data_IF_845513528456
#
_entry.id   IF_845513528456
#
_cell.length_a   1.000
_cell.length_b   1.000
_cell.length_c   1.000
_cell.angle_alpha   90.00
_cell.angle_beta   90.00
_cell.angle_gamma   90.00
#
_symmetry.space_group_name_H-M   'P 1'
#
loop_
_entity.id
_entity.type
_entity.pdbx_description
1 polymer ?
#
# COMPACT_ATOMS: atom_id res chain seq x y z
N UNK A 1 -29.57 -22.68 46.52
CA UNK A 1 -29.49 -22.38 45.41
C UNK A 1 -27.71 -22.22 44.88
N UNK A 2 -27.66 -23.00 43.66
CA UNK A 2 -26.65 -23.42 43.37
C UNK A 2 -26.65 -22.87 41.59
N UNK A 3 -26.04 -21.69 41.22
CA UNK A 3 -25.80 -20.90 40.27
C UNK A 3 -25.00 -21.80 39.00
N UNK A 4 -25.19 -22.13 38.22
CA UNK A 4 -25.07 -23.42 37.09
C UNK A 4 -24.42 -21.87 36.00
N UNK A 5 -22.96 -21.60 36.13
CA UNK A 5 -22.46 -20.74 35.53
C UNK A 5 -21.83 -21.88 33.84
N UNK A 6 -22.83 -21.34 33.17
CA UNK A 6 -22.33 -21.83 31.92
C UNK A 6 -21.39 -21.64 31.09
N UNK A 7 -19.93 -21.62 30.61
CA UNK A 7 -19.43 -21.09 29.91
C UNK A 7 -19.85 -20.72 28.72
N UNK A 8 -19.53 -19.16 28.58
CA UNK A 8 -19.91 -18.57 26.84
C UNK A 8 -18.74 -19.20 25.87
N UNK A 9 -18.96 -20.20 25.09
CA UNK A 9 -18.09 -20.34 24.01
C UNK A 9 -17.83 -19.51 23.21
N UNK A 10 -16.90 -18.65 23.07
CA UNK A 10 -16.87 -18.17 21.90
C UNK A 10 -16.74 -18.75 20.98
N UNK A 11 -17.62 -18.23 19.41
CA UNK A 11 -17.70 -19.02 18.65
C UNK A 11 -16.78 -18.30 17.45
N UNK A 12 -15.34 -19.45 17.31
CA UNK A 12 -14.68 -19.01 16.28
C UNK A 12 -15.08 -18.56 15.14
N UNK A 13 -14.93 -17.42 14.41
CA UNK A 13 -15.28 -16.85 13.40
C UNK A 13 -14.48 -17.73 12.07
N UNK A 14 -15.32 -17.93 10.89
CA UNK A 14 -14.66 -18.38 10.36
C UNK A 14 -13.92 -17.39 9.14
N UNK A 15 -12.87 -18.14 8.79
CA UNK A 15 -11.65 -17.35 7.96
C UNK A 15 -12.16 -16.67 6.72
N UNK A 16 -12.40 -15.32 6.38
CA UNK A 16 -12.90 -14.97 5.59
C UNK A 16 -11.58 -13.96 4.25
N UNK A 17 -11.77 -14.32 3.22
CA UNK A 17 -10.65 -13.47 1.94
C UNK A 17 -11.48 -12.00 1.78
N UNK A 18 -10.58 -11.37 1.41
CA UNK A 18 -10.75 -9.92 0.79
C UNK A 18 -9.83 -10.44 -0.64
N UNK A 19 -10.40 -9.10 -1.62
CA UNK A 19 -9.40 -9.18 -3.08
C UNK A 19 -9.85 -7.58 -2.92
N UNK A 20 -8.52 -7.23 -3.87
CA UNK A 20 -8.37 -5.70 -4.12
C UNK A 20 -9.13 -6.12 -5.75
N UNK A 21 -10.21 -4.81 -5.90
CA UNK A 21 -11.10 -5.02 -7.17
C UNK A 21 -10.02 -3.62 -7.85
N UNK A 22 -10.33 -2.64 -7.22
CA UNK A 22 -9.27 -1.25 -8.16
C UNK A 22 -8.68 -1.10 -7.25
N UNK A 23 -7.45 0.15 -8.33
CA UNK A 23 -6.42 0.76 -7.58
C UNK A 23 -6.06 1.48 -8.41
N UNK A 24 -5.62 2.63 -7.91
CA UNK A 24 -5.06 3.81 -8.34
C UNK A 24 -3.72 4.50 -6.93
N UNK A 25 -2.66 4.10 -7.37
CA UNK A 25 -1.34 3.99 -7.03
C UNK A 25 -0.72 5.16 -7.33
N UNK A 26 -0.45 6.71 -6.78
CA UNK A 26 0.02 7.55 -7.64
C UNK A 26 1.33 7.97 -6.54
N UNK A 27 2.73 8.32 -7.00
CA UNK A 27 3.79 8.65 -6.59
C UNK A 27 4.00 10.04 -6.83
N UNK A 28 4.60 11.08 -5.89
CA UNK A 28 4.83 12.61 -6.64
C UNK A 28 6.15 12.25 -6.12
N UNK A 29 6.49 13.03 -7.01
CA UNK A 29 8.31 13.42 -7.23
C UNK A 29 8.13 15.29 -7.38
N UNK A 30 9.51 16.07 -6.69
CA UNK A 30 9.21 17.31 -6.68
C UNK A 30 10.75 17.41 -7.04
N UNK A 31 10.45 18.24 -8.07
CA UNK A 31 11.81 18.84 -8.70
C UNK A 31 11.48 20.63 -8.20
N UNK A 32 12.71 21.42 -8.01
CA UNK A 32 12.37 22.80 -7.80
C UNK A 32 11.76 23.65 -8.74
N UNK A 33 11.52 23.01 -10.03
CA UNK A 33 11.35 24.01 -11.34
C UNK A 33 10.31 23.28 -11.90
N UNK A 34 9.50 21.98 -10.89
CA UNK A 34 8.11 21.28 -11.53
C UNK A 34 7.90 19.59 -10.71
N UNK A 35 6.95 19.65 -10.76
CA UNK A 35 6.31 18.28 -9.81
C UNK A 35 5.87 17.14 -10.93
N UNK A 36 6.06 15.73 -10.95
CA UNK A 36 5.99 15.00 -11.49
C UNK A 36 4.72 13.84 -10.66
N UNK A 37 4.03 13.43 -11.46
CA UNK A 37 2.92 12.33 -10.47
C UNK A 37 3.12 11.47 -11.63
N UNK A 38 3.38 9.94 -10.91
CA UNK A 38 3.29 8.46 -12.21
C UNK A 38 2.31 7.98 -11.58
N UNK A 39 1.20 7.42 -12.25
CA UNK A 39 0.09 6.41 -11.57
C UNK A 39 -0.46 5.30 -12.24
N UNK A 40 -0.22 4.34 -11.49
CA UNK A 40 -0.35 2.61 -11.59
C UNK A 40 -1.95 2.55 -11.29
N UNK A 41 -2.87 1.86 -11.86
CA UNK A 41 -4.31 0.74 -11.70
C UNK A 41 -3.67 -0.28 -12.01
N UNK A 42 -2.94 -0.75 -11.94
CA UNK A 42 -2.72 -2.19 -11.84
C UNK A 42 -2.44 -3.05 -10.98
N UNK A 43 -2.17 -2.73 -9.83
CA UNK A 43 -2.01 -3.55 -8.68
C UNK A 43 -2.70 -4.58 -8.41
N UNK A 44 -2.53 -5.70 -7.56
CA UNK A 44 -3.07 -6.77 -7.16
C UNK A 44 -3.17 -7.28 -6.08
N UNK A 45 -4.12 -7.30 -5.09
CA UNK A 45 -4.34 -7.53 -3.60
C UNK A 45 -4.92 -8.69 -2.95
N UNK A 46 -5.03 -8.77 -2.09
CA UNK A 46 -5.16 -10.31 -1.22
C UNK A 46 -5.26 -10.11 0.47
N UNK A 47 -5.84 -10.42 0.94
CA UNK A 47 -6.45 -10.36 2.26
C UNK A 47 -6.94 -11.28 3.03
N UNK A 48 -6.41 -11.67 4.15
CA UNK A 48 -6.99 -13.09 5.04
C UNK A 48 -7.33 -12.82 6.45
N UNK A 49 -8.74 -12.60 6.75
CA UNK A 49 -8.57 -13.05 8.13
C UNK A 49 -8.81 -13.92 9.25
N UNK A 50 -8.23 -14.19 10.28
CA UNK A 50 -8.00 -15.52 10.82
C UNK A 50 -8.30 -15.26 12.43
N UNK A 51 -8.95 -15.62 13.52
CA UNK A 51 -8.44 -15.25 14.48
C UNK A 51 -8.42 -14.08 14.69
N UNK A 52 -9.52 -13.16 14.45
CA UNK A 52 -9.66 -11.38 14.63
C UNK A 52 -8.27 -10.58 14.04
N UNK A 53 -7.56 -11.16 13.54
CA UNK A 53 -6.18 -10.21 12.69
C UNK A 53 -6.66 -10.98 11.12
N UNK A 54 -6.19 -9.87 10.46
CA UNK A 54 -6.10 -9.49 9.18
C UNK A 54 -4.64 -9.68 8.12
N UNK A 55 -4.39 -10.45 7.13
CA UNK A 55 -3.32 -10.13 7.15
C UNK A 55 -3.30 -9.42 5.69
N UNK A 56 -2.55 -8.57 4.92
CA UNK A 56 -2.84 -8.19 3.52
C UNK A 56 -1.61 -8.32 2.92
N UNK A 57 -1.58 -8.67 1.47
CA UNK A 57 -1.03 -8.48 0.53
C UNK A 57 -1.30 -7.33 -0.67
N UNK A 58 -0.33 -6.70 -0.69
CA UNK A 58 -0.42 -5.77 -2.29
C UNK A 58 0.45 -6.15 -2.92
N UNK A 59 0.23 -5.97 -4.54
CA UNK A 59 1.45 -6.19 -4.89
C UNK A 59 1.33 -5.02 -6.92
N UNK A 60 2.16 -4.46 -6.89
CA UNK A 60 2.05 -3.11 -8.35
C UNK A 60 3.34 -3.56 -9.05
N UNK A 61 2.95 -4.07 -10.68
CA UNK A 61 4.18 -3.71 -11.35
C UNK A 61 4.83 -2.67 -11.63
N UNK A 62 6.09 -2.61 -11.57
CA UNK A 62 7.34 -1.09 -11.06
C UNK A 62 6.69 -0.18 -12.62
N UNK A 63 6.53 -1.14 -14.24
CA UNK A 63 6.47 -0.59 -15.29
C UNK A 63 5.30 0.00 -15.42
N UNK A 64 3.91 -0.30 -15.04
CA UNK A 64 2.89 -0.06 -14.79
C UNK A 64 2.51 1.59 -14.14
N UNK A 65 3.74 2.50 -13.64
CA UNK A 65 3.46 3.54 -13.01
C UNK A 65 3.66 4.60 -14.46
N UNK A 66 2.46 5.61 -14.84
CA UNK A 66 2.56 5.87 -16.04
C UNK A 66 2.95 7.70 -15.64
N UNK A 67 3.95 8.39 -16.35
CA UNK A 67 3.61 10.20 -15.95
C UNK A 67 3.41 10.88 -16.86
N UNK A 68 2.41 10.57 -18.24
CA UNK A 68 2.08 10.84 -18.98
C UNK A 68 3.67 11.03 -19.87
N UNK A 69 4.72 10.61 -19.79
CA UNK A 69 5.82 10.81 -20.52
C UNK A 69 6.69 9.58 -20.55
N UNK A 70 6.63 9.06 -21.64
CA UNK A 70 7.57 7.41 -21.95
C UNK A 70 8.89 7.31 -21.56
N UNK A 71 9.53 8.74 -22.15
CA UNK A 71 11.09 8.51 -21.02
C UNK A 71 11.51 8.80 -20.06
N UNK A 72 10.86 9.41 -19.58
CA UNK A 72 10.50 9.79 -18.17
C UNK A 72 10.26 8.64 -17.03
N UNK A 73 9.35 7.86 -17.84
CA UNK A 73 8.78 6.17 -17.23
C UNK A 73 10.17 5.53 -17.28
N UNK A 74 10.60 5.56 -18.76
CA UNK A 74 11.62 4.24 -18.91
C UNK A 74 13.01 5.01 -18.06
N UNK A 75 13.05 6.18 -17.72
CA UNK A 75 14.20 6.76 -16.73
C UNK A 75 13.94 5.94 -15.70
N UNK A 76 12.44 6.25 -15.33
CA UNK A 76 12.23 5.85 -13.64
C UNK A 76 12.91 4.81 -13.72
N UNK A 77 11.89 3.58 -14.47
CA UNK A 77 12.73 2.10 -14.25
C UNK A 77 14.04 2.05 -14.49
N UNK A 78 14.85 2.84 -15.22
CA UNK A 78 16.46 2.23 -14.65
C UNK A 78 16.66 2.54 -13.75
N UNK A 79 16.19 3.98 -12.76
CA UNK A 79 16.89 4.47 -11.53
C UNK A 79 16.43 3.51 -10.54
N UNK A 80 15.37 3.00 -10.79
CA UNK A 80 14.50 2.35 -9.56
C UNK A 80 14.77 0.92 -9.79
N UNK A 81 15.73 0.37 -10.35
CA UNK A 81 16.16 -0.82 -11.20
C UNK A 81 14.75 -1.86 -11.42
N UNK A 82 13.81 -1.42 -12.06
CA UNK A 82 12.37 -2.19 -12.75
C UNK A 82 13.34 -3.19 -13.12
N UNK A 83 14.20 -3.61 -14.01
CA UNK A 83 13.61 -4.79 -14.51
C UNK A 83 14.18 -5.72 -14.11
N UNK A 84 15.51 -5.73 -12.35
CA UNK A 84 15.64 -6.23 -11.61
C UNK A 84 14.87 -6.96 -10.86
N UNK A 85 14.05 -5.62 -10.25
CA UNK A 85 13.20 -5.31 -8.95
C UNK A 85 12.01 -5.09 -9.76
N UNK A 86 10.92 -5.94 -10.54
CA UNK A 86 9.76 -5.55 -11.78
C UNK A 86 8.61 -4.95 -10.83
N UNK A 87 8.26 -5.42 -9.84
CA UNK A 87 7.36 -5.55 -8.65
C UNK A 87 7.38 -4.78 -7.36
N UNK A 88 6.35 -4.26 -7.01
CA UNK A 88 6.71 -3.40 -5.72
C UNK A 88 5.47 -4.29 -4.78
N UNK A 89 5.56 -4.78 -3.50
CA UNK A 89 5.10 -5.35 -2.89
C UNK A 89 4.99 -4.43 -1.74
N UNK A 90 3.78 -4.14 -0.99
CA UNK A 90 3.06 -3.75 0.22
C UNK A 90 2.55 -5.33 1.41
N UNK A 91 3.21 -5.29 2.33
CA UNK A 91 2.35 -6.33 2.93
C UNK A 91 2.20 -5.67 4.69
N UNK A 92 0.81 -5.67 5.24
CA UNK A 92 0.66 -5.22 6.72
C UNK A 92 -0.55 -6.25 7.21
N UNK A 93 -0.45 -6.19 8.20
CA UNK A 93 -1.37 -6.58 9.43
C UNK A 93 -2.43 -5.60 10.14
N UNK A 94 -3.48 -5.60 10.09
CA UNK A 94 -4.21 -4.99 10.90
C UNK A 94 -5.01 -5.89 11.93
N UNK A 95 -5.76 -5.61 13.04
CA UNK A 95 -6.98 -6.29 13.84
C UNK A 95 -8.29 -6.33 13.02
N UNK A 96 -8.77 -7.27 12.90
CA UNK A 96 -10.13 -7.94 11.85
C UNK A 96 -11.21 -6.51 12.37
N UNK A 97 -11.44 -6.06 13.67
CA UNK A 97 -11.87 -5.02 13.97
C UNK A 97 -11.81 -3.70 13.43
N UNK A 98 -10.57 -3.49 12.83
CA UNK A 98 -10.66 -2.36 12.04
C UNK A 98 -11.06 -2.34 10.82
N UNK A 99 -11.26 -3.18 10.24
CA UNK A 99 -11.87 -3.59 9.10
C UNK A 99 -13.36 -2.80 8.77
N UNK A 100 -13.80 -3.07 9.66
CA UNK A 100 -15.27 -1.93 10.03
C UNK A 100 -15.49 -0.47 11.05
N UNK A 101 -13.93 -0.10 10.63
CA UNK A 101 -13.85 1.37 11.21
C UNK A 101 -13.88 2.57 9.92
N UNK A 102 -14.19 3.62 10.21
CA UNK A 102 -13.98 4.83 9.31
C UNK A 102 -12.62 5.08 8.88
N UNK A 103 -11.92 5.09 9.85
CA UNK A 103 -10.08 5.01 9.76
C UNK A 103 -9.51 4.11 10.51
N UNK A 104 -8.34 3.51 10.51
CA UNK A 104 -7.87 2.83 11.06
C UNK A 104 -6.24 3.62 10.90
N UNK A 105 -4.69 2.97 11.57
CA UNK A 105 -3.59 3.05 11.00
C UNK A 105 -3.04 1.57 10.79
N UNK A 106 -2.13 1.16 10.12
CA UNK A 106 -1.01 0.29 9.68
C UNK A 106 -0.04 0.47 9.80
N UNK A 107 0.90 -1.13 10.17
CA UNK A 107 2.01 -0.70 9.96
C UNK A 107 2.63 -1.51 8.46
N UNK A 108 3.24 -1.05 7.68
CA UNK A 108 3.25 -1.43 6.40
C UNK A 108 4.75 -1.77 6.38
N UNK A 109 5.26 -3.10 5.75
CA UNK A 109 6.64 -3.76 5.03
C UNK A 109 6.82 -3.44 3.45
N UNK A 110 6.70 -2.42 3.23
CA UNK A 110 6.96 -1.71 1.60
C UNK A 110 8.47 -2.70 1.12
N UNK A 111 8.15 -3.23 -0.21
CA UNK A 111 9.33 -3.50 -0.71
C UNK A 111 9.17 -3.39 -1.95
N UNK A 112 10.56 -2.64 -2.31
CA UNK A 112 10.72 -1.96 -3.64
C UNK A 112 12.14 -1.89 -3.82
N UNK A 113 12.59 -1.88 -4.99
CA UNK A 113 13.75 -2.38 -5.44
C UNK A 113 15.34 -2.86 -4.98
N UNK A 114 14.68 -3.81 -4.31
CA UNK A 114 15.25 -5.19 -3.88
C UNK A 114 15.42 -5.39 -2.15
N UNK A 115 14.85 -4.05 -1.67
CA UNK A 115 14.60 -3.42 -0.13
C UNK A 115 13.57 -3.05 0.46
N UNK A 116 13.55 -3.64 2.12
CA UNK A 116 12.22 -3.53 2.47
C UNK A 116 12.65 -2.23 3.84
N UNK A 117 11.46 -1.35 3.50
CA UNK A 117 11.20 -0.05 4.11
C UNK A 117 10.40 -0.40 4.94
N UNK A 118 10.18 -0.42 6.47
CA UNK A 118 9.03 -0.25 7.27
C UNK A 118 7.88 1.26 7.60
N UNK A 119 7.33 1.04 7.82
CA UNK A 119 6.77 2.40 7.86
C UNK A 119 5.44 1.89 8.86
N UNK A 120 5.75 2.61 10.31
CA UNK A 120 4.81 2.72 11.48
C UNK A 120 3.70 3.58 11.28
N UNK A 121 2.48 2.82 11.64
CA UNK A 121 1.13 3.38 12.25
C UNK A 121 0.92 4.69 11.42
N UNK A 122 0.99 3.74 9.84
CA UNK A 122 0.48 5.00 8.50
C UNK A 122 -1.35 5.34 8.44
N UNK A 123 -1.73 6.49 8.40
CA UNK A 123 -3.09 6.42 8.43
C UNK A 123 -3.89 6.10 7.26
N UNK A 124 -4.84 5.51 7.85
CA UNK A 124 -5.99 5.55 5.94
C UNK A 124 -7.36 6.02 6.69
N UNK A 125 -7.96 5.81 5.71
CA UNK A 125 -9.64 6.42 5.68
C UNK A 125 -10.32 5.46 4.91
N UNK A 126 -10.97 5.04 5.36
CA UNK A 126 -12.43 3.78 4.79
C UNK A 126 -13.62 4.37 5.20
N UNK A 127 -14.11 4.15 3.97
CA UNK A 127 -15.50 4.23 3.37
C UNK A 127 -16.04 2.59 3.03
N UNK A 128 -17.47 2.29 3.61
CA UNK A 128 -17.70 1.18 3.67
C UNK A 128 -19.44 1.01 3.07
N UNK A 129 -19.47 0.48 1.78
CA UNK A 129 -20.75 0.52 1.12
C UNK A 129 -20.92 -1.44 1.14
N UNK A 130 -21.66 -1.80 1.67
CA UNK A 130 -22.11 -2.90 1.68
C UNK A 130 -21.06 -4.06 1.59
N UNK A 131 -20.54 -4.98 0.61
CA UNK A 131 -18.90 -5.50 1.00
C UNK A 131 -18.00 -4.93 0.33
N UNK A 132 -18.11 -3.53 0.09
CA UNK A 132 -17.22 -2.71 -1.25
C UNK A 132 -16.64 -1.30 0.12
N UNK A 133 -15.27 -1.49 0.08
CA UNK A 133 -14.05 -1.00 1.41
C UNK A 133 -13.13 -0.01 0.44
N UNK A 134 -14.12 1.14 0.28
CA UNK A 134 -12.92 2.00 -0.52
C UNK A 134 -11.99 2.77 0.61
N UNK A 135 -10.85 2.46 0.32
CA UNK A 135 -9.09 3.05 1.21
C UNK A 135 -8.51 3.84 0.28
N UNK A 136 -8.16 5.01 1.63
CA UNK A 136 -7.17 6.01 0.48
C UNK A 136 -6.70 6.47 2.37
N UNK A 137 -5.31 6.76 1.81
CA UNK A 137 -4.01 7.24 2.39
C UNK A 137 -2.80 7.65 1.86
N UNK A 138 -1.85 8.44 2.61
CA UNK A 138 -0.43 8.17 1.56
C UNK A 138 0.67 7.96 2.65
N UNK A 139 1.81 6.79 1.46
CA UNK A 139 2.60 6.34 2.39
C UNK A 139 3.54 6.95 2.32
N UNK A 140 4.31 7.48 3.44
CA UNK A 140 5.39 8.74 3.94
C UNK A 140 6.72 8.52 3.00
N UNK A 141 6.78 7.74 1.87
CA UNK A 141 8.19 7.02 1.27
C UNK A 141 9.16 8.34 1.23
N UNK A 142 10.60 7.74 0.63
CA UNK A 142 12.04 8.32 0.31
C UNK A 142 12.88 7.00 -0.77
N UNK A 143 13.19 7.83 -1.11
CA UNK A 143 14.16 6.88 -2.69
C UNK A 143 15.16 6.46 -1.12
N UNK A 144 15.72 7.00 -0.36
CA UNK A 144 17.20 6.46 0.64
C UNK A 144 16.60 5.37 1.39
N UNK A 145 14.92 5.20 1.84
CA UNK A 145 14.80 4.19 2.25
C UNK A 145 15.27 2.87 1.30
N UNK A 146 14.95 2.96 0.35
CA UNK A 146 15.32 1.61 -0.80
C UNK A 146 16.60 1.59 -0.88
N UNK A 147 17.72 2.65 -0.59
CA UNK A 147 19.14 2.66 -1.20
C UNK A 147 18.89 3.49 -2.57
N UNK A 148 18.23 4.13 -3.15
CA UNK A 148 18.19 4.95 -4.51
C UNK A 148 18.51 6.26 -3.80
N UNK A 149 19.71 6.64 -4.26
CA UNK A 149 20.10 7.76 -4.86
C UNK A 149 19.31 8.83 -5.11
N UNK A 150 18.71 10.14 -4.85
CA UNK A 150 17.76 10.90 -5.50
C UNK A 150 18.67 11.52 -6.69
N UNK A 151 17.97 10.94 -7.93
CA UNK A 151 18.79 11.50 -9.67
C UNK A 151 18.50 12.85 -9.35
N UNK A 152 19.60 13.13 -10.53
CA UNK A 152 19.78 14.65 -10.53
C UNK A 152 18.69 15.12 -11.79
N UNK A 153 18.75 16.23 -12.00
CA UNK A 153 18.03 16.60 -13.71
C UNK A 153 18.99 18.49 -13.25
N UNK A 154 20.32 18.26 -14.33
CA UNK A 154 21.51 19.23 -14.55
C UNK A 154 22.13 18.84 -13.21
N UNK A 155 22.03 19.77 -12.44
CA UNK A 155 22.97 19.83 -11.07
C UNK A 155 22.19 19.41 -9.95
N UNK A 156 20.93 19.74 -10.06
CA UNK A 156 20.20 19.84 -8.92
C UNK A 156 19.15 18.40 -8.51
N UNK A 157 19.49 17.87 -7.12
CA UNK A 157 18.80 16.59 -7.02
C UNK A 157 17.40 16.86 -6.86
N UNK A 158 16.16 15.92 -7.35
CA UNK A 158 15.21 15.70 -6.79
C UNK A 158 15.04 15.55 -5.31
N UNK A 159 14.24 15.68 -4.89
CA UNK A 159 13.63 15.83 -3.56
C UNK A 159 13.68 14.12 -3.14
N UNK A 160 13.98 14.13 -1.81
CA UNK A 160 14.10 12.32 -1.86
C UNK A 160 12.99 11.92 -1.05
N UNK A 161 12.01 12.83 -1.08
CA UNK A 161 10.41 12.73 -0.17
C UNK A 161 9.78 12.35 -1.46
N UNK A 162 9.40 10.58 -1.67
CA UNK A 162 8.72 10.06 -2.67
C UNK A 162 7.04 9.63 -2.29
N UNK A 163 6.37 10.31 -1.74
CA UNK A 163 4.98 10.23 -0.95
C UNK A 163 4.29 9.60 -1.87
N UNK A 164 3.50 7.92 -1.75
CA UNK A 164 2.78 7.87 -2.56
C UNK A 164 1.25 7.60 -2.07
N UNK A 165 0.33 8.12 -2.84
CA UNK A 165 -1.05 8.59 -2.91
C UNK A 165 -1.94 7.01 -3.15
N UNK A 166 -2.64 6.75 -2.05
CA UNK A 166 -3.53 5.36 -2.41
C UNK A 166 -4.67 5.56 -1.91
N UNK A 167 -5.04 5.03 -3.41
CA UNK A 167 -6.72 5.12 -3.20
C UNK A 167 -7.17 3.84 -3.79
N UNK A 168 -7.49 2.55 -3.45
CA UNK A 168 -8.07 1.39 -3.33
C UNK A 168 -9.69 0.86 -2.98
N UNK A 169 -10.21 0.07 -3.75
CA UNK A 169 -11.49 -0.55 -3.42
C UNK A 169 -11.32 -2.37 -3.34
N UNK A 170 -11.51 -2.18 -1.90
CA UNK A 170 -11.47 -3.93 -1.71
C UNK A 170 -12.78 -4.84 -1.79
N UNK A 171 -13.04 -5.83 -1.94
CA UNK A 171 -14.48 -6.71 -1.35
C UNK A 171 -14.21 -8.03 -0.24
N UNK A 172 -14.49 -8.30 0.71
CA UNK A 172 -15.06 -9.36 1.42
C UNK A 172 -15.63 -10.50 0.65
N UNK A 173 -14.88 -11.48 0.33
CA UNK A 173 -15.52 -12.61 0.20
C UNK A 173 -15.85 -13.86 1.28
#
# INVERSE_FOLDING_TARGET
MAFLCLPLAAAAQAPHSWVLDSSSLTYKMVHPVHEVEGTSHAAKGKGVCNSGVCDFLLAAPVKTFDSGDTNRDLHMIQVVRGAEFPVVTVRFRIPESDTSQPSFTADLDVTFAGRTAHYAHVPFHQEIQGTEHHITGVVPSTLTDFNIDPPRFLTVPIRNDIPVKVDTTWHQQ
#
